data_IF_632540614401
#
_entry.id   IF_632540614401
#
_cell.length_a   1.000
_cell.length_b   1.000
_cell.length_c   1.000
_cell.angle_alpha   90.00
_cell.angle_beta   90.00
_cell.angle_gamma   90.00
#
_symmetry.space_group_name_H-M   'P 1'
#
loop_
_entity.id
_entity.type
_entity.pdbx_description
1 polymer ?
#
# COMPACT_ATOMS: atom_id res chain seq x y z
N UNK A 1 -39.46 47.13 -4.24
CA UNK A 1 -39.30 45.68 -3.13
C UNK A 1 -38.90 45.72 -1.84
N UNK A 2 -38.95 44.72 -1.21
CA UNK A 2 -38.59 44.27 0.28
C UNK A 2 -36.89 44.71 0.13
N UNK A 3 -36.35 45.03 1.20
CA UNK A 3 -34.72 45.02 1.23
C UNK A 3 -34.33 43.49 1.45
N UNK A 4 -35.11 42.48 1.82
CA UNK A 4 -34.56 40.95 1.19
C UNK A 4 -34.52 40.51 -0.22
N UNK A 5 -35.56 41.21 -1.06
CA UNK A 5 -35.98 41.17 -2.48
C UNK A 5 -35.19 41.88 -3.16
N UNK A 6 -34.58 42.91 -2.85
CA UNK A 6 -33.57 43.88 -3.68
C UNK A 6 -32.18 43.11 -3.71
N UNK A 7 -32.00 42.47 -2.26
CA UNK A 7 -30.71 41.92 -1.81
C UNK A 7 -30.69 40.37 -2.94
N UNK A 8 -31.63 39.74 -3.01
CA UNK A 8 -31.69 38.42 -3.95
C UNK A 8 -31.92 38.89 -5.10
N UNK A 9 -32.83 39.60 -5.82
CA UNK A 9 -32.71 40.28 -6.93
C UNK A 9 -31.27 40.74 -7.62
N UNK A 10 -30.52 41.41 -6.45
CA UNK A 10 -28.73 41.80 -7.14
C UNK A 10 -28.23 40.44 -6.71
N UNK A 11 -28.06 39.64 -6.18
CA UNK A 11 -27.48 38.28 -6.49
C UNK A 11 -27.56 37.68 -7.81
N UNK A 12 -28.93 37.34 -7.88
CA UNK A 12 -29.26 37.14 -9.27
C UNK A 12 -29.19 38.13 -10.44
N UNK A 13 -28.18 39.00 -10.05
CA UNK A 13 -27.74 40.27 -11.18
C UNK A 13 -29.41 40.93 -12.23
N UNK A 14 -30.51 40.46 -11.28
CA UNK A 14 -31.70 41.15 -12.12
C UNK A 14 -31.72 42.45 -11.49
N UNK A 15 -30.77 43.30 -10.75
CA UNK A 15 -30.79 44.59 -10.59
C UNK A 15 -29.66 44.96 -10.67
N UNK A 16 -29.26 46.01 -11.17
CA UNK A 16 -28.26 47.21 -11.50
C UNK A 16 -27.91 47.96 -9.97
N UNK A 17 -26.52 48.28 -9.91
CA UNK A 17 -26.48 49.10 -8.65
C UNK A 17 -27.07 50.34 -8.28
N UNK A 18 -27.37 50.69 -9.41
CA UNK A 18 -28.40 52.41 -9.01
C UNK A 18 -29.70 51.52 -8.58
N UNK A 19 -30.27 50.54 -9.54
CA UNK A 19 -31.85 50.01 -8.99
C UNK A 19 -31.82 49.76 -7.79
N UNK A 20 -30.88 49.53 -6.77
CA UNK A 20 -30.60 48.54 -5.69
C UNK A 20 -30.67 49.88 -4.82
N UNK A 21 -29.90 51.09 -5.03
CA UNK A 21 -30.26 52.19 -4.17
C UNK A 21 -31.70 52.78 -4.57
N UNK A 22 -31.78 52.64 -5.70
CA UNK A 22 -33.08 53.59 -6.46
C UNK A 22 -34.86 52.77 -5.38
N UNK A 23 -34.63 51.55 -5.13
CA UNK A 23 -35.06 50.63 -4.17
C UNK A 23 -35.34 51.24 -2.94
N UNK A 24 -33.97 51.49 -2.17
CA UNK A 24 -33.82 52.28 -0.68
C UNK A 24 -34.64 53.64 -0.54
N UNK A 25 -34.19 53.63 -1.55
CA UNK A 25 -34.93 55.54 -1.47
C UNK A 25 -36.35 55.50 -1.73
N UNK A 26 -37.03 54.78 -2.28
CA UNK A 26 -38.60 53.93 -2.27
C UNK A 26 -39.01 53.47 -1.20
N UNK A 27 -38.33 52.75 -0.40
CA UNK A 27 -38.60 52.07 1.22
C UNK A 27 -38.41 53.19 2.41
N UNK A 28 -37.79 54.94 1.90
CA UNK A 28 -37.91 56.00 2.21
C UNK A 28 -36.92 56.09 3.33
N UNK A 29 -35.64 55.31 3.10
CA UNK A 29 -34.41 55.91 3.35
C UNK A 29 -33.82 57.47 2.66
N UNK A 30 -33.11 58.10 3.73
CA UNK A 30 -32.47 59.34 2.81
C UNK A 30 -31.11 58.64 1.70
N UNK A 31 -30.69 59.95 1.23
CA UNK A 31 -29.94 59.69 -0.06
C UNK A 31 -28.57 59.15 0.67
N UNK A 32 -28.19 59.38 1.79
CA UNK A 32 -26.81 58.63 2.41
C UNK A 32 -27.50 57.54 3.28
N UNK A 33 -28.49 57.01 3.99
CA UNK A 33 -28.13 55.92 3.89
C UNK A 33 -28.68 54.70 3.21
N UNK A 34 -29.63 55.18 1.74
CA UNK A 34 -29.47 54.19 0.67
C UNK A 34 -28.41 54.07 0.19
N UNK A 35 -27.40 55.14 -0.09
CA UNK A 35 -25.93 54.53 -0.50
C UNK A 35 -25.27 53.43 -0.12
N UNK A 36 -25.78 54.25 1.44
CA UNK A 36 -24.77 52.94 2.25
C UNK A 36 -25.32 51.41 2.55
N UNK A 37 -27.00 51.39 2.35
CA UNK A 37 -27.24 50.36 2.09
C UNK A 37 -26.99 49.44 1.06
N UNK A 38 -27.08 50.29 0.07
CA UNK A 38 -26.86 49.57 -1.59
C UNK A 38 -25.22 49.08 -1.51
N UNK A 39 -24.27 50.15 -1.00
CA UNK A 39 -22.75 49.52 -0.90
C UNK A 39 -22.87 48.17 0.00
N UNK A 40 -23.13 48.42 1.31
CA UNK A 40 -23.71 47.09 2.16
C UNK A 40 -24.03 45.70 1.24
N UNK A 41 -24.89 46.57 0.58
CA UNK A 41 -25.64 44.78 0.07
C UNK A 41 -24.94 44.11 -1.12
N UNK A 42 -24.12 45.02 -2.08
CA UNK A 42 -23.10 44.86 -2.87
C UNK A 42 -21.70 43.85 -2.34
N UNK A 43 -21.61 44.40 -1.19
CA UNK A 43 -20.22 43.68 -0.33
C UNK A 43 -20.75 42.06 0.11
N UNK A 44 -22.04 42.60 0.95
CA UNK A 44 -22.66 40.97 1.48
C UNK A 44 -23.10 40.19 1.03
N UNK A 45 -23.18 39.92 -0.40
CA UNK A 45 -23.47 39.55 -1.29
C UNK A 45 -22.33 38.75 -1.96
N UNK A 46 -21.07 39.96 -2.75
CA UNK A 46 -19.74 39.42 -3.11
C UNK A 46 -19.11 38.44 -1.89
N UNK A 47 -19.19 38.83 -0.71
CA UNK A 47 -18.66 38.38 0.14
C UNK A 47 -18.83 37.04 0.80
N UNK A 48 -19.86 36.69 0.87
CA UNK A 48 -20.51 35.88 0.81
C UNK A 48 -19.80 34.59 -0.43
N UNK A 49 -20.23 34.95 -1.43
CA UNK A 49 -19.95 34.09 -2.66
C UNK A 49 -18.14 34.00 -2.40
N UNK A 50 -18.00 34.58 -2.88
CA UNK A 50 -16.20 34.47 -2.45
C UNK A 50 -15.82 33.31 -1.19
N UNK A 51 -16.12 34.07 -0.26
CA UNK A 51 -15.68 32.79 0.95
C UNK A 51 -16.14 31.37 0.38
N UNK A 52 -17.30 31.31 -0.12
CA UNK A 52 -17.52 29.99 -0.97
C UNK A 52 -16.54 29.84 -2.23
N UNK A 53 -16.28 30.00 -2.60
CA UNK A 53 -15.46 30.05 -4.12
C UNK A 53 -13.89 29.76 -3.21
N UNK A 54 -13.56 30.78 -2.51
CA UNK A 54 -12.06 30.88 -1.90
C UNK A 54 -11.96 29.56 -1.04
N UNK A 55 -13.01 29.32 0.17
CA UNK A 55 -12.88 28.16 0.63
C UNK A 55 -12.53 26.27 -0.29
N UNK A 56 -13.20 26.56 -1.42
CA UNK A 56 -12.72 25.25 -2.37
C UNK A 56 -11.94 25.39 -3.12
N UNK A 57 -11.12 26.29 -3.16
CA UNK A 57 -9.72 26.62 -3.55
C UNK A 57 -10.25 27.25 -5.28
N UNK A 58 -11.15 27.82 -5.68
CA UNK A 58 -11.80 27.84 -6.85
C UNK A 58 -10.96 29.49 -7.25
N UNK A 59 -10.69 30.08 -6.33
CA UNK A 59 -10.05 31.47 -6.47
C UNK A 59 -8.80 31.54 -5.45
N UNK A 60 -7.95 32.42 -5.66
CA UNK A 60 -6.49 32.63 -5.04
C UNK A 60 -6.83 33.92 -4.04
N UNK A 61 -5.81 33.58 -3.07
CA UNK A 61 -6.06 35.21 -2.09
C UNK A 61 -6.65 36.79 -3.03
N UNK A 62 -5.58 36.20 -3.97
CA UNK A 62 -5.71 37.99 -4.98
C UNK A 62 -6.82 38.14 -5.34
N UNK A 63 -7.09 37.09 -6.07
CA UNK A 63 -8.03 37.22 -6.91
C UNK A 63 -9.21 37.55 -5.87
N UNK A 64 -9.60 37.13 -4.64
CA UNK A 64 -11.04 37.25 -3.47
C UNK A 64 -10.56 38.73 -3.52
N UNK A 65 -9.02 39.74 -3.12
CA UNK A 65 -8.66 40.71 -3.02
C UNK A 65 -9.33 42.00 -3.67
N UNK A 66 -9.05 41.54 -5.08
CA UNK A 66 -9.71 42.18 -6.31
C UNK A 66 -11.42 42.38 -6.02
N UNK A 67 -11.90 41.24 -5.80
CA UNK A 67 -13.26 41.32 -6.23
C UNK A 67 -13.87 41.50 -5.16
N UNK A 68 -12.96 41.70 -3.81
CA UNK A 68 -13.84 42.45 -2.76
C UNK A 68 -13.81 44.06 -2.56
N UNK A 69 -12.72 44.50 -3.30
CA UNK A 69 -12.41 46.09 -3.63
C UNK A 69 -13.50 46.70 -4.56
N UNK A 70 -13.62 45.49 -5.76
CA UNK A 70 -14.44 45.90 -6.72
C UNK A 70 -16.27 45.71 -6.53
N UNK A 71 -16.39 44.58 -5.33
CA UNK A 71 -17.54 44.83 -4.49
C UNK A 71 -17.76 46.33 -3.71
N UNK A 72 -16.69 46.38 -3.52
CA UNK A 72 -16.78 48.31 -3.11
C UNK A 72 -16.96 47.88 -0.91
N UNK A 73 -15.80 47.12 -0.80
CA UNK A 73 -15.45 46.95 0.85
C UNK A 73 -14.13 47.54 0.60
N UNK A 74 -13.46 48.29 1.73
CA UNK A 74 -12.83 49.02 2.09
C UNK A 74 -11.48 48.84 2.17
N UNK A 75 -10.55 49.45 1.62
CA UNK A 75 -9.09 48.56 1.54
C UNK A 75 -8.71 47.87 2.56
N UNK A 76 -8.92 48.82 4.29
CA UNK A 76 -8.34 48.76 5.36
C UNK A 76 -8.95 47.40 5.53
N UNK A 77 -10.64 47.17 5.35
CA UNK A 77 -11.21 45.76 5.64
C UNK A 77 -11.02 44.94 4.90
N UNK A 78 -10.58 44.87 3.86
CA UNK A 78 -10.42 43.60 3.09
C UNK A 78 -9.14 43.06 3.51
N UNK A 79 -8.14 43.00 3.83
CA UNK A 79 -6.73 42.54 4.64
C UNK A 79 -7.12 41.78 5.07
N UNK A 80 -8.12 42.62 6.25
CA UNK A 80 -8.39 42.30 7.85
C UNK A 80 -9.81 40.56 7.48
N UNK A 81 -10.47 41.22 6.38
CA UNK A 81 -11.38 39.81 5.91
C UNK A 81 -10.82 38.72 5.63
N UNK A 82 -9.59 38.68 4.13
CA UNK A 82 -8.93 38.21 4.00
C UNK A 82 -8.15 37.08 4.85
N UNK A 83 -7.54 37.70 6.36
CA UNK A 83 -6.66 37.22 6.84
C UNK A 83 -7.48 36.23 7.54
N UNK A 84 -8.93 36.36 8.15
CA UNK A 84 -9.68 36.04 8.92
C UNK A 84 -10.32 34.50 7.77
N UNK A 85 -10.56 34.78 6.43
CA UNK A 85 -10.54 33.83 5.48
C UNK A 85 -9.35 32.66 5.50
N UNK A 86 -8.21 33.36 5.29
CA UNK A 86 -7.50 32.33 5.37
C UNK A 86 -6.84 31.70 6.64
N UNK A 87 -7.30 32.38 7.51
CA UNK A 87 -6.96 31.12 8.81
C UNK A 87 -8.22 30.16 9.18
N UNK A 88 -9.52 30.86 8.80
CA UNK A 88 -10.70 29.90 8.91
C UNK A 88 -10.65 28.84 8.10
N UNK A 89 -10.43 29.49 6.48
CA UNK A 89 -10.12 27.76 5.16
C UNK A 89 -8.52 27.04 5.47
N UNK A 90 -7.75 27.64 6.17
CA UNK A 90 -6.32 27.04 6.54
C UNK A 90 -6.83 25.86 8.12
N UNK A 91 -7.78 26.42 8.61
CA UNK A 91 -8.16 25.37 9.51
C UNK A 91 -9.50 24.37 9.23
N UNK A 92 -10.15 24.56 8.25
CA UNK A 92 -10.91 23.60 6.89
C UNK A 92 -10.19 22.84 6.56
N UNK A 93 -8.91 23.17 6.11
CA UNK A 93 -7.83 22.45 5.31
C UNK A 93 -7.23 21.51 5.66
N UNK A 94 -7.98 20.80 6.85
CA UNK A 94 -6.78 19.66 7.63
C UNK A 94 -7.83 18.76 6.72
N UNK A 95 -8.36 18.37 6.14
CA UNK A 95 -9.28 16.77 6.02
C UNK A 95 -10.08 16.62 4.56
N UNK A 96 -9.80 17.42 3.27
CA UNK A 96 -9.35 16.12 1.71
C UNK A 96 -9.08 16.93 0.52
N UNK A 97 -9.14 17.85 -0.10
CA UNK A 97 -8.77 18.08 -1.09
C UNK A 97 -8.46 19.64 -1.09
N UNK A 98 -6.82 19.44 -1.98
CA UNK A 98 -6.04 20.47 -3.09
C UNK A 98 -4.91 21.41 -2.74
N UNK A 99 -4.06 21.19 -1.84
CA UNK A 99 -2.78 21.40 -2.39
C UNK A 99 -2.24 20.41 -2.43
N UNK A 100 -1.26 20.30 -3.72
CA UNK A 100 -0.09 19.23 -3.90
C UNK A 100 0.55 19.48 -1.91
N UNK A 101 0.52 18.23 -1.43
CA UNK A 101 1.65 18.24 -0.19
C UNK A 101 3.04 18.50 -0.52
N UNK A 102 3.88 19.08 0.15
CA UNK A 102 5.09 18.76 0.04
C UNK A 102 5.73 17.23 -0.29
N UNK A 103 5.14 16.57 0.12
CA UNK A 103 5.06 15.04 0.02
C UNK A 103 4.93 14.33 -1.08
N UNK A 104 4.04 14.68 -1.65
CA UNK A 104 2.99 14.65 -3.09
C UNK A 104 4.17 15.23 -4.22
N UNK A 105 4.89 16.48 -4.06
CA UNK A 105 5.85 16.86 -4.98
C UNK A 105 6.52 16.51 -4.98
N UNK A 106 7.56 15.82 -4.02
CA UNK A 106 8.59 15.06 -3.46
C UNK A 106 8.58 13.48 -4.28
N UNK A 107 7.89 13.14 -3.72
CA UNK A 107 7.00 11.73 -4.73
C UNK A 107 7.42 11.91 -6.18
N UNK A 108 6.62 13.07 -6.58
CA UNK A 108 6.11 12.84 -8.21
C UNK A 108 7.82 13.00 -8.91
N UNK A 109 8.23 14.24 -8.49
CA UNK A 109 9.77 14.16 -8.73
C UNK A 109 10.30 12.81 -8.56
N UNK A 110 10.29 12.42 -7.59
CA UNK A 110 10.89 10.53 -7.25
C UNK A 110 10.83 9.56 -8.74
N UNK A 111 9.18 9.88 -8.82
CA UNK A 111 9.06 8.96 -9.59
C UNK A 111 9.02 9.53 -11.33
N UNK A 112 9.90 10.65 -11.69
CA UNK A 112 10.06 11.40 -12.84
C UNK A 112 8.89 11.55 -13.33
N UNK A 113 7.85 12.05 -13.02
CA UNK A 113 6.60 12.59 -13.28
C UNK A 113 6.39 14.10 -12.83
N UNK A 114 7.37 14.69 -12.34
CA UNK A 114 7.89 15.86 -12.18
C UNK A 114 8.98 15.61 -12.77
N UNK A 115 9.84 16.87 -13.00
CA UNK A 115 11.63 17.49 -13.45
C UNK A 115 12.14 17.80 -11.69
N UNK A 116 13.70 17.94 -11.88
CA UNK A 116 14.15 18.75 -10.69
C UNK A 116 13.67 20.23 -10.64
N UNK A 117 13.37 20.97 -11.62
CA UNK A 117 13.12 22.47 -11.85
C UNK A 117 11.35 22.57 -11.69
N UNK A 118 10.64 21.96 -11.93
CA UNK A 118 9.17 21.70 -11.98
C UNK A 118 8.87 21.49 -10.53
N UNK A 119 9.68 20.67 -9.57
CA UNK A 119 9.27 20.30 -8.01
C UNK A 119 10.11 21.45 -6.94
N UNK A 120 10.57 22.38 -7.29
CA UNK A 120 11.51 23.31 -7.05
C UNK A 120 10.55 24.27 -6.74
N UNK A 121 10.02 24.76 -8.42
CA UNK A 121 8.67 25.84 -8.45
C UNK A 121 7.56 25.84 -7.44
N UNK A 122 7.68 24.27 -6.99
CA UNK A 122 6.22 24.22 -6.70
C UNK A 122 6.06 24.31 -5.28
N UNK A 123 7.65 23.94 -4.84
CA UNK A 123 7.63 23.83 -3.18
C UNK A 123 7.89 25.22 -3.27
N UNK A 124 8.17 26.08 -3.90
CA UNK A 124 8.45 27.66 -4.10
C UNK A 124 7.04 28.28 -4.07
N UNK A 125 5.85 27.85 -4.19
CA UNK A 125 4.52 27.71 -3.99
C UNK A 125 4.00 27.42 -2.93
N UNK A 126 4.36 26.58 -1.91
CA UNK A 126 3.81 26.25 -0.99
C UNK A 126 4.91 27.26 0.04
N UNK A 127 5.33 28.56 -0.24
CA UNK A 127 6.18 29.00 0.43
C UNK A 127 7.65 28.40 1.17
N UNK A 128 8.36 28.00 0.50
CA UNK A 128 9.64 27.70 0.82
C UNK A 128 10.23 28.94 0.34
N UNK A 129 11.35 28.40 0.79
CA UNK A 129 12.55 29.48 -0.15
C UNK A 129 13.32 28.82 -1.21
N UNK A 130 13.74 29.30 -2.33
CA UNK A 130 14.58 28.30 -3.13
C UNK A 130 15.77 27.67 -3.33
N UNK A 131 16.18 28.07 -2.00
CA UNK A 131 17.30 26.97 -1.20
C UNK A 131 17.13 25.85 -0.56
N UNK A 132 15.92 26.00 -0.01
CA UNK A 132 15.17 25.14 1.24
C UNK A 132 14.43 23.80 -0.03
N UNK A 133 13.55 24.90 -0.94
CA UNK A 133 12.84 23.87 -2.07
C UNK A 133 14.16 23.00 -3.03
N UNK A 134 15.38 23.57 -3.38
CA UNK A 134 16.19 23.05 -3.94
C UNK A 134 16.94 21.99 -3.20
N UNK A 135 16.90 22.06 -2.28
CA UNK A 135 17.65 20.95 -0.99
C UNK A 135 17.03 20.11 -0.56
N UNK A 136 15.60 20.04 -0.53
CA UNK A 136 14.31 18.80 -0.37
C UNK A 136 14.26 18.27 -1.74
N UNK A 137 14.52 19.14 -3.07
CA UNK A 137 14.43 18.25 -3.98
C UNK A 137 15.63 17.28 -4.77
N UNK A 138 16.72 18.10 -4.31
CA UNK A 138 17.83 17.06 -4.50
C UNK A 138 18.40 15.97 -3.23
N UNK A 139 17.92 16.05 -2.25
CA UNK A 139 17.96 14.85 -1.08
C UNK A 139 17.12 13.96 -2.13
N UNK A 140 16.01 14.13 -2.46
CA UNK A 140 15.12 13.02 -2.92
C UNK A 140 15.29 12.62 -4.25
N UNK A 141 16.47 13.09 -5.08
CA UNK A 141 16.76 12.76 -6.25
C UNK A 141 18.00 11.60 -5.80
N UNK A 142 18.69 12.56 -5.25
CA UNK A 142 19.74 11.45 -4.59
C UNK A 142 19.12 9.93 -4.11
N UNK A 143 18.27 9.49 -3.24
CA UNK A 143 17.27 8.76 -2.49
C UNK A 143 16.70 8.12 -3.53
N UNK A 144 16.01 8.73 -4.99
CA UNK A 144 15.92 8.12 -5.96
C UNK A 144 16.60 6.77 -6.64
N UNK A 145 17.85 7.72 -7.03
CA UNK A 145 18.68 7.12 -7.03
C UNK A 145 19.48 6.03 -6.82
N UNK A 146 19.84 6.25 -5.23
CA UNK A 146 20.38 5.30 -4.60
C UNK A 146 19.23 4.05 -4.41
N UNK A 147 18.02 3.97 -4.33
CA UNK A 147 17.34 3.07 -4.46
C UNK A 147 17.48 2.18 -5.83
N UNK A 148 17.44 3.05 -7.24
CA UNK A 148 17.57 2.48 -8.03
C UNK A 148 18.76 1.70 -8.33
N UNK A 149 20.36 2.02 -7.64
CA UNK A 149 21.32 1.76 -7.88
C UNK A 149 21.15 -0.04 -6.80
N UNK A 150 20.99 0.38 -5.74
CA UNK A 150 20.30 -0.60 -4.94
C UNK A 150 19.54 -1.86 -5.34
N UNK A 151 18.36 -1.27 -6.42
CA UNK A 151 17.38 -2.33 -6.65
C UNK A 151 18.09 -3.09 -8.28
N UNK A 152 19.19 -2.73 -8.82
CA UNK A 152 19.53 -3.01 -9.87
C UNK A 152 20.99 -4.38 -9.56
N UNK A 153 21.57 -3.81 -8.17
CA UNK A 153 22.43 -4.65 -7.82
C UNK A 153 21.88 -5.96 -6.58
N UNK A 154 20.80 -6.13 -6.05
CA UNK A 154 20.14 -7.12 -5.71
C UNK A 154 19.58 -8.27 -6.81
N UNK A 155 19.82 -9.17 -6.40
CA UNK A 155 19.32 -10.32 -7.14
C UNK A 155 17.78 -10.74 -7.34
N UNK A 156 17.51 -10.90 -8.15
CA UNK A 156 15.58 -10.88 -8.35
C UNK A 156 15.02 -12.07 -7.46
N UNK A 157 14.11 -12.32 -7.00
CA UNK A 157 13.62 -13.52 -6.64
C UNK A 157 13.59 -14.54 -7.16
N UNK A 158 13.73 -14.46 -8.62
CA UNK A 158 13.73 -15.34 -9.87
C UNK A 158 15.16 -16.01 -9.99
N UNK A 159 16.22 -14.74 -9.80
CA UNK A 159 17.21 -15.01 -9.42
C UNK A 159 17.35 -16.14 -8.39
N UNK A 160 17.56 -15.57 -7.42
CA UNK A 160 18.09 -16.40 -6.41
C UNK A 160 17.08 -17.53 -5.89
N UNK A 161 16.14 -18.02 -6.52
CA UNK A 161 15.03 -19.32 -6.55
C UNK A 161 15.73 -20.04 -7.65
N UNK A 162 16.30 -19.86 -9.02
CA UNK A 162 16.93 -20.48 -9.87
C UNK A 162 18.37 -20.66 -9.82
N UNK A 163 19.29 -19.50 -8.83
CA UNK A 163 20.69 -20.23 -8.11
C UNK A 163 20.51 -21.33 -7.42
N UNK A 164 19.09 -21.25 -6.47
CA UNK A 164 19.59 -22.21 -5.31
C UNK A 164 19.01 -23.67 -6.49
N UNK A 165 17.89 -23.45 -7.22
CA UNK A 165 18.06 -24.99 -8.04
C UNK A 165 19.05 -25.23 -8.56
N UNK A 166 20.07 -24.80 -9.31
CA UNK A 166 21.47 -24.35 -9.67
C UNK A 166 21.78 -24.96 -9.25
N UNK A 167 22.07 -25.21 -7.31
CA UNK A 167 23.30 -25.17 -6.93
C UNK A 167 24.04 -24.34 -6.55
N UNK A 168 23.58 -23.05 -6.95
CA UNK A 168 24.82 -21.96 -6.84
C UNK A 168 24.83 -20.87 -5.52
N UNK A 169 23.41 -21.42 -4.83
CA UNK A 169 23.26 -21.21 -3.21
C UNK A 169 22.39 -22.16 -2.48
N UNK A 170 22.72 -22.56 -1.14
CA UNK A 170 21.76 -23.29 -0.26
C UNK A 170 20.98 -22.74 -0.09
N UNK A 171 19.30 -23.28 0.60
CA UNK A 171 18.44 -23.06 1.17
C UNK A 171 18.32 -21.58 2.09
N UNK A 172 19.30 -22.15 3.03
CA UNK A 172 19.88 -20.97 3.91
C UNK A 172 19.83 -19.88 3.53
N UNK A 173 21.02 -19.59 2.43
CA UNK A 173 21.38 -18.84 2.16
C UNK A 173 20.54 -17.73 1.14
N UNK A 174 19.35 -18.43 0.46
CA UNK A 174 18.55 -17.99 -0.52
C UNK A 174 17.24 -17.35 0.66
N UNK A 175 16.87 -17.96 1.50
CA UNK A 175 16.38 -17.37 2.68
C UNK A 175 16.66 -16.38 2.91
N UNK A 176 17.87 -16.07 3.39
CA UNK A 176 18.64 -15.11 4.02
C UNK A 176 18.42 -14.24 2.40
N UNK A 177 18.82 -13.94 1.66
CA UNK A 177 18.74 -13.22 0.18
C UNK A 177 16.96 -12.95 0.49
N UNK A 178 16.00 -13.54 0.31
CA UNK A 178 14.97 -13.19 0.31
C UNK A 178 14.89 -12.28 1.05
N UNK A 179 15.09 -12.47 2.72
CA UNK A 179 14.36 -11.66 3.64
C UNK A 179 14.84 -10.34 3.35
N UNK A 180 16.50 -10.35 2.61
CA UNK A 180 16.56 -8.79 2.21
C UNK A 180 15.85 -8.40 1.08
N UNK A 181 15.02 -8.97 0.52
CA UNK A 181 14.27 -8.29 -0.37
C UNK A 181 12.73 -7.91 0.59
N UNK A 182 13.03 -8.22 1.80
CA UNK A 182 11.64 -7.64 2.24
C UNK A 182 10.72 -8.89 2.49
N UNK A 183 10.61 -10.31 2.17
CA UNK A 183 10.29 -11.26 2.73
C UNK A 183 10.44 -11.37 4.17
N UNK A 184 9.05 -11.46 4.88
CA UNK A 184 9.40 -12.21 5.91
C UNK A 184 9.74 -13.97 5.90
N UNK A 185 10.18 -14.13 7.14
CA UNK A 185 10.92 -15.89 7.44
C UNK A 185 9.27 -16.92 6.83
N UNK A 186 8.63 -16.74 7.20
CA UNK A 186 7.63 -17.42 6.54
C UNK A 186 7.57 -17.80 5.55
N UNK A 187 6.97 -16.23 4.56
CA UNK A 187 6.57 -16.08 3.69
C UNK A 187 8.21 -16.48 2.45
N UNK A 188 9.05 -16.03 2.91
CA UNK A 188 10.76 -16.39 2.16
C UNK A 188 10.26 -17.88 1.91
N UNK A 189 10.06 -18.95 2.93
CA UNK A 189 10.38 -20.34 3.17
C UNK A 189 9.04 -20.70 2.31
N UNK A 190 7.96 -20.62 2.27
CA UNK A 190 7.20 -20.89 1.54
C UNK A 190 7.05 -20.33 0.03
N UNK A 191 7.81 -19.62 -0.01
CA UNK A 191 8.76 -18.97 -2.06
C UNK A 191 9.46 -20.41 -2.47
N UNK A 192 10.42 -21.12 -1.59
CA UNK A 192 11.31 -21.72 -1.77
C UNK A 192 10.46 -23.44 -1.54
N UNK A 193 9.73 -23.46 -0.60
CA UNK A 193 8.29 -24.67 -0.90
C UNK A 193 8.05 -25.34 -1.84
N UNK A 194 7.42 -23.78 -2.74
CA UNK A 194 6.87 -24.14 -4.10
C UNK A 194 7.51 -23.87 -5.00
N UNK A 195 8.78 -23.44 -5.30
CA UNK A 195 9.30 -22.56 -6.17
C UNK A 195 10.02 -23.50 -6.61
N UNK A 196 10.90 -24.21 -5.15
CA UNK A 196 11.89 -25.31 -5.22
C UNK A 196 11.18 -26.57 -4.76
N UNK A 197 11.07 -27.38 -6.03
CA UNK A 197 10.50 -28.28 -5.25
C UNK A 197 11.55 -29.01 -4.26
N UNK A 198 10.96 -29.92 -2.78
CA UNK A 198 11.82 -30.39 -1.79
C UNK A 198 13.27 -30.93 -2.24
N UNK A 199 14.49 -30.10 -2.57
CA UNK A 199 15.56 -31.40 -3.05
C UNK A 199 15.28 -32.39 -2.61
N UNK A 200 14.78 -33.67 -3.04
CA UNK A 200 14.33 -34.67 -2.53
C UNK A 200 16.34 -35.54 -2.30
N UNK A 201 16.53 -35.87 -0.91
CA UNK A 201 17.83 -35.89 -0.51
C UNK A 201 18.76 -37.13 -1.72
N UNK A 202 19.42 -36.82 -2.34
CA UNK A 202 19.63 -37.51 -3.36
C UNK A 202 19.36 -39.03 -3.86
N UNK A 203 18.38 -39.02 -4.66
CA UNK A 203 17.66 -39.94 -4.49
C UNK A 203 19.15 -41.10 -3.91
N UNK A 204 18.50 -41.70 -2.67
CA UNK A 204 19.11 -43.26 -2.58
C UNK A 204 17.52 -43.56 -3.29
N UNK A 205 18.34 -45.11 -4.56
CA UNK A 205 17.44 -45.78 -4.85
C UNK A 205 16.31 -45.91 -4.06
N UNK A 206 15.12 -45.75 -4.13
CA UNK A 206 13.72 -46.38 -3.55
C UNK A 206 14.37 -48.28 -3.36
N UNK A 207 14.58 -48.78 -2.34
CA UNK A 207 15.40 -49.94 -2.05
C UNK A 207 13.88 -50.11 -2.20
N UNK A 208 13.41 -51.25 -3.74
CA UNK A 208 12.28 -51.83 -3.38
C UNK A 208 12.18 -52.73 -2.37
N UNK A 209 11.36 -52.27 -1.32
CA UNK A 209 11.37 -52.93 -0.23
C UNK A 209 10.89 -54.92 -0.48
N UNK A 210 10.90 -55.85 -0.32
CA UNK A 210 10.66 -57.09 -0.45
C UNK A 210 9.21 -57.15 0.03
N UNK A 211 8.49 -57.54 -0.70
CA UNK A 211 7.03 -58.00 -0.22
C UNK A 211 7.57 -58.91 0.61
N UNK A 212 6.08 -59.30 1.61
CA UNK A 212 5.84 -60.22 2.18
C UNK A 212 5.71 -61.72 1.48
N UNK A 213 5.47 -61.87 -0.28
CA UNK A 213 5.64 -63.07 -0.48
C UNK A 213 7.10 -63.03 -0.69
N UNK A 214 8.01 -62.17 -1.37
CA UNK A 214 9.61 -62.31 -1.48
C UNK A 214 10.61 -62.93 0.00
N UNK A 215 9.86 -62.15 1.04
CA UNK A 215 10.52 -62.54 2.25
C UNK A 215 10.17 -64.22 2.70
N UNK A 216 8.96 -64.49 2.38
CA UNK A 216 8.02 -65.93 2.76
C UNK A 216 8.95 -66.56 1.81
N UNK A 217 9.57 -66.53 0.70
CA UNK A 217 10.26 -66.90 -0.18
C UNK A 217 11.48 -67.27 -0.09
N UNK A 218 12.27 -66.36 0.30
CA UNK A 218 13.24 -66.38 0.97
C UNK A 218 13.99 -67.28 2.34
N UNK A 219 12.71 -67.33 3.19
CA UNK A 219 12.83 -68.18 4.19
C UNK A 219 12.79 -69.52 3.82
N UNK A 220 11.98 -69.54 2.95
CA UNK A 220 11.35 -71.11 2.21
C UNK A 220 12.85 -71.71 1.51
N UNK A 221 13.67 -70.55 0.54
CA UNK A 221 15.06 -71.11 -0.18
C UNK A 221 15.46 -71.21 0.95
N UNK A 222 15.91 -71.01 2.50
CA UNK A 222 17.27 -70.94 3.15
C UNK A 222 18.30 -69.56 3.07
N UNK A 223 17.57 -68.27 2.01
CA UNK A 223 18.55 -67.43 1.75
C UNK A 223 18.61 -66.64 2.93
N UNK A 224 17.14 -66.30 4.03
CA UNK A 224 17.44 -66.03 5.29
C UNK A 224 16.65 -66.65 6.14
N UNK A 225 16.80 -66.28 7.58
CA UNK A 225 16.56 -67.74 8.58
C UNK A 225 14.80 -66.99 9.35
N UNK A 226 14.27 -67.66 9.62
CA UNK A 226 12.77 -67.62 10.25
C UNK A 226 12.70 -66.22 11.07
N UNK A 227 14.10 -65.82 12.07
CA UNK A 227 13.97 -65.16 12.93
C UNK A 227 13.89 -64.01 12.04
N UNK A 228 15.03 -63.47 11.03
CA UNK A 228 14.93 -62.74 9.53
C UNK A 228 13.89 -62.49 9.50
N UNK A 229 13.47 -63.14 8.96
CA UNK A 229 11.94 -62.93 8.01
C UNK A 229 10.84 -62.58 8.54
N UNK A 230 11.07 -62.67 10.06
CA UNK A 230 9.79 -62.58 11.26
C UNK A 230 9.78 -61.19 11.48
N UNK A 231 11.71 -60.60 11.73
CA UNK A 231 11.68 -59.11 11.60
C UNK A 231 11.69 -58.71 10.55
N UNK A 232 11.85 -58.84 9.56
CA UNK A 232 11.15 -58.41 8.17
C UNK A 232 9.91 -58.23 7.90
N UNK A 233 9.04 -58.74 8.41
CA UNK A 233 7.14 -59.07 8.30
C UNK A 233 7.05 -57.89 9.44
N UNK A 234 7.80 -57.86 10.82
CA UNK A 234 7.33 -56.89 11.92
C UNK A 234 7.67 -55.40 11.22
N UNK A 235 8.70 -55.09 10.80
CA UNK A 235 8.88 -54.54 10.24
C UNK A 235 7.83 -53.39 8.79
N UNK A 236 7.01 -54.94 8.17
CA UNK A 236 6.49 -53.92 7.30
C UNK A 236 4.99 -53.76 8.35
N UNK A 237 4.43 -53.40 9.75
CA UNK A 237 3.60 -53.32 10.24
C UNK A 237 3.18 -54.60 10.56
N UNK A 238 3.01 -55.77 10.71
CA UNK A 238 2.68 -56.94 11.06
C UNK A 238 2.74 -57.41 12.48
N UNK A 239 2.01 -57.60 13.85
CA UNK A 239 2.51 -58.01 14.74
C UNK A 239 3.44 -59.65 15.03
N UNK A 240 4.22 -59.98 16.01
CA UNK A 240 4.68 -61.16 16.28
C UNK A 240 4.35 -62.31 15.60
N UNK A 241 2.82 -62.44 16.05
CA UNK A 241 2.08 -63.59 15.99
C UNK A 241 1.10 -63.10 14.81
N UNK A 242 0.96 -62.62 14.12
CA UNK A 242 1.03 -62.46 12.47
C UNK A 242 2.23 -62.65 11.49
N UNK A 243 3.16 -62.24 11.72
CA UNK A 243 4.64 -62.95 11.40
C UNK A 243 4.94 -64.09 11.29
N UNK A 244 5.23 -64.52 12.30
CA UNK A 244 4.92 -66.29 12.83
C UNK A 244 4.24 -67.10 11.94
N UNK A 245 2.75 -66.31 12.46
CA UNK A 245 1.81 -67.32 11.49
C UNK A 245 2.30 -67.28 10.15
N UNK A 246 2.58 -66.08 9.49
CA UNK A 246 3.01 -66.18 7.88
C UNK A 246 3.59 -66.73 7.61
N UNK A 247 4.73 -66.96 8.27
CA UNK A 247 5.70 -67.49 7.85
C UNK A 247 5.49 -69.35 7.48
N UNK A 248 4.71 -69.73 8.97
CA UNK A 248 4.48 -70.70 9.30
C UNK A 248 3.79 -71.65 8.27
N UNK A 249 2.55 -70.86 7.98
CA UNK A 249 1.66 -71.38 6.86
C UNK A 249 2.31 -71.88 5.41
N UNK A 250 3.20 -70.94 5.22
CA UNK A 250 3.42 -70.59 3.97
C UNK A 250 4.97 -71.92 3.63
N UNK A 251 5.51 -72.33 4.77
CA UNK A 251 6.60 -73.22 5.47
C UNK A 251 6.48 -75.08 5.48
N UNK A 252 5.09 -74.62 5.55
CA UNK A 252 4.30 -76.24 5.90
C UNK A 252 4.49 -77.01 4.56
N UNK A 253 5.56 -77.42 4.29
CA UNK A 253 6.23 -78.89 4.17
C UNK A 253 7.79 -79.04 3.94
N UNK A 254 8.29 -79.15 4.78
CA UNK A 254 9.71 -79.77 5.09
C UNK A 254 10.28 -79.05 6.63
N UNK A 255 9.87 -80.63 7.43
CA UNK A 255 10.72 -81.11 8.88
C UNK A 255 10.79 -79.50 9.22
N UNK A 256 10.55 -79.95 10.66
CA UNK A 256 11.78 -78.97 12.01
C UNK A 256 10.71 -78.01 12.86
N UNK A 257 10.09 -78.46 12.99
CA UNK A 257 9.60 -76.86 14.26
C UNK A 257 10.58 -77.08 15.39
N UNK A 258 10.95 -75.59 15.87
CA UNK A 258 11.34 -75.58 17.22
C UNK A 258 10.38 -76.02 18.10
N UNK A 259 10.34 -76.82 18.96
CA UNK A 259 9.91 -76.50 20.39
C UNK A 259 10.91 -75.70 21.02
N UNK A 260 9.43 -74.85 21.52
CA UNK A 260 9.58 -75.00 23.27
C UNK A 260 9.01 -73.32 23.22
N UNK A 261 7.52 -73.61 24.01
CA UNK A 261 6.86 -72.95 24.86
C UNK A 261 6.11 -74.03 26.00
N UNK A 262 7.22 -73.94 27.26
CA UNK A 262 7.03 -74.30 28.72
C UNK A 262 7.55 -73.75 29.95
N UNK A 263 7.00 -72.42 30.74
CA UNK A 263 5.83 -73.08 31.09
C UNK A 263 5.57 -71.34 31.18
#
# INVERSE_FOLDING_TARGET
YTRVDARRMWDLRMLSKKEVKDNYLDLGYDEEHAERMKDWTLVYVAAGDIRARFSKGWITATEARTELLEAGMPVERVDVYLEKLVKETGTERTAKERDLTKTDITRSVKKGLLTKDEGIERLQDLGYDEDEAAFIIDSTVTEAKSEEIEHDRDLSKADIIKGIADKVFTEAEGLTMLMKLGYDAVEAQYILDIRIPPIKPAAMAKERDLTKAEIVKGVKKEIITWDQGSFMLINMGYDEDEADFILAINIEALSGSPETWSE
#
